data_IF_201430534229
#
_entry.id   IF_201430534229
#
_cell.length_a   1.000
_cell.length_b   1.000
_cell.length_c   1.000
_cell.angle_alpha   90.00
_cell.angle_beta   90.00
_cell.angle_gamma   90.00
#
_symmetry.space_group_name_H-M   'P 1'
#
loop_
_entity.id
_entity.type
_entity.pdbx_description
1 polymer ?
#
# COMPACT_ATOMS: atom_id res chain seq x y z
N UNK A 1 -38.02 9.17 -27.92
CA UNK A 1 -38.06 8.25 -28.91
C UNK A 1 -37.52 8.61 -29.98
N UNK A 2 -36.38 7.64 -30.29
CA UNK A 2 -35.47 7.52 -31.03
C UNK A 2 -35.64 6.30 -32.11
N UNK A 3 -36.12 6.02 -32.63
CA UNK A 3 -36.21 4.97 -33.80
C UNK A 3 -35.83 5.40 -34.74
N UNK A 4 -34.24 4.72 -35.19
CA UNK A 4 -33.50 4.91 -36.43
C UNK A 4 -32.18 5.50 -36.73
N UNK A 5 -31.38 5.28 -35.37
CA UNK A 5 -30.16 5.40 -35.55
C UNK A 5 -29.43 4.44 -36.24
N UNK A 6 -29.36 3.11 -36.30
CA UNK A 6 -29.16 1.95 -36.78
C UNK A 6 -28.69 1.84 -38.03
N UNK A 7 -29.02 2.31 -38.97
CA UNK A 7 -29.21 2.29 -40.70
C UNK A 7 -28.37 3.51 -40.52
N UNK A 8 -28.51 4.85 -39.78
CA UNK A 8 -27.42 5.74 -40.87
C UNK A 8 -26.28 5.68 -40.14
N UNK A 9 -25.67 4.77 -38.91
CA UNK A 9 -24.39 5.15 -38.40
C UNK A 9 -23.81 3.63 -38.90
N UNK A 10 -24.33 2.70 -39.34
CA UNK A 10 -23.98 1.20 -39.90
C UNK A 10 -22.94 1.66 -41.18
N UNK A 11 -23.16 2.42 -42.36
CA UNK A 11 -21.73 2.73 -43.16
C UNK A 11 -20.91 3.31 -42.72
N UNK A 12 -21.06 4.28 -41.38
CA UNK A 12 -19.58 4.63 -40.92
C UNK A 12 -18.78 3.94 -39.99
N UNK A 13 -20.07 3.09 -39.16
CA UNK A 13 -19.60 2.34 -38.44
C UNK A 13 -18.46 1.16 -39.07
N UNK A 14 -18.73 0.81 -40.34
CA UNK A 14 -18.57 -0.31 -41.29
C UNK A 14 -16.80 0.50 -41.99
N UNK A 15 -17.20 1.83 -41.80
CA UNK A 15 -16.07 2.54 -42.94
C UNK A 15 -14.86 2.88 -41.64
N UNK A 16 -15.37 3.15 -40.57
CA UNK A 16 -14.42 4.36 -39.54
C UNK A 16 -14.44 3.55 -38.08
N UNK A 17 -14.99 2.30 -37.75
CA UNK A 17 -15.07 2.27 -36.45
C UNK A 17 -16.08 3.13 -35.28
N UNK A 18 -16.46 3.75 -36.05
CA UNK A 18 -17.32 4.87 -34.98
C UNK A 18 -18.44 5.51 -35.75
N UNK A 19 -19.60 5.93 -34.76
CA UNK A 19 -20.65 6.21 -35.38
C UNK A 19 -20.66 7.68 -36.03
N UNK A 20 -21.97 8.05 -36.80
CA UNK A 20 -21.51 9.15 -37.37
C UNK A 20 -22.19 10.26 -36.00
N UNK A 21 -23.67 9.64 -35.74
CA UNK A 21 -24.25 10.11 -34.36
C UNK A 21 -24.14 9.28 -33.27
N UNK A 22 -23.90 10.05 -32.36
CA UNK A 22 -24.54 8.99 -30.92
C UNK A 22 -23.07 8.99 -29.93
N UNK A 23 -23.03 8.90 -28.62
CA UNK A 23 -22.31 9.28 -27.11
C UNK A 23 -20.84 8.33 -27.83
N UNK A 24 -19.86 8.58 -27.17
CA UNK A 24 -18.99 8.00 -27.04
C UNK A 24 -19.30 6.81 -25.69
N UNK A 25 -18.77 5.51 -26.10
CA UNK A 25 -18.96 4.52 -24.31
C UNK A 25 -18.31 5.28 -23.06
N UNK A 26 -19.14 5.05 -22.14
CA UNK A 26 -17.65 5.34 -20.88
C UNK A 26 -17.21 4.42 -20.82
N UNK A 27 -15.91 4.96 -20.18
CA UNK A 27 -14.75 3.77 -19.44
C UNK A 27 -15.20 3.01 -18.54
N UNK A 28 -14.97 2.27 -18.02
CA UNK A 28 -15.16 1.33 -16.93
C UNK A 28 -13.63 0.75 -16.53
N UNK A 29 -13.50 0.43 -14.89
CA UNK A 29 -12.48 -0.19 -14.11
C UNK A 29 -12.14 -1.60 -15.23
N UNK A 30 -11.25 -2.19 -15.25
CA UNK A 30 -10.90 -3.52 -16.01
C UNK A 30 -10.70 -3.85 -15.09
N UNK A 31 -10.30 -5.42 -15.08
CA UNK A 31 -9.94 -6.58 -13.87
C UNK A 31 -8.71 -6.19 -13.16
N UNK A 32 -7.94 -5.54 -14.20
CA UNK A 32 -6.12 -4.85 -13.24
C UNK A 32 -6.62 -3.86 -12.32
N UNK A 33 -7.70 -3.15 -12.24
CA UNK A 33 -8.43 -1.99 -11.67
C UNK A 33 -7.56 -0.75 -12.65
N UNK A 34 -7.61 -1.00 -13.57
CA UNK A 34 -7.33 0.61 -14.69
C UNK A 34 -8.69 0.78 -15.24
N UNK A 35 -8.77 2.35 -14.88
CA UNK A 35 -10.06 2.96 -15.63
C UNK A 35 -9.62 3.05 -16.89
N UNK A 36 -10.17 2.74 -18.38
CA UNK A 36 -9.93 2.75 -19.40
C UNK A 36 -10.53 4.13 -20.19
N UNK A 37 -10.12 4.70 -20.85
CA UNK A 37 -10.42 5.82 -21.39
C UNK A 37 -11.91 5.82 -22.24
N UNK A 38 -12.85 6.53 -21.98
CA UNK A 38 -14.14 6.84 -22.95
C UNK A 38 -14.03 6.69 -24.10
N UNK A 39 -14.52 6.69 -24.99
CA UNK A 39 -15.14 6.08 -26.62
C UNK A 39 -15.23 7.63 -26.64
N UNK A 40 -14.55 8.24 -28.24
CA UNK A 40 -14.89 9.12 -29.31
C UNK A 40 -16.38 9.29 -29.08
N UNK A 41 -16.97 10.78 -29.16
CA UNK A 41 -18.81 10.62 -29.60
C UNK A 41 -18.88 10.18 -31.44
N UNK A 42 -19.99 10.31 -31.89
CA UNK A 42 -20.06 10.15 -33.15
C UNK A 42 -19.50 11.84 -34.08
N UNK A 43 -18.86 11.23 -35.20
CA UNK A 43 -18.58 12.29 -36.32
C UNK A 43 -19.22 13.62 -36.31
N UNK A 44 -20.25 13.10 -36.22
CA UNK A 44 -21.17 14.50 -36.90
C UNK A 44 -21.75 15.05 -35.48
N UNK A 45 -22.30 14.14 -34.68
CA UNK A 45 -22.60 14.45 -33.50
C UNK A 45 -22.56 13.52 -32.74
N UNK A 46 -22.31 14.11 -31.00
CA UNK A 46 -22.26 13.27 -29.80
C UNK A 46 -21.36 13.56 -29.03
N UNK A 47 -21.30 13.13 -27.79
CA UNK A 47 -20.31 14.34 -26.61
C UNK A 47 -19.30 12.86 -26.24
N UNK A 48 -18.59 13.02 -25.78
CA UNK A 48 -17.26 11.72 -25.61
C UNK A 48 -18.07 11.54 -24.16
N UNK A 49 -17.68 10.18 -24.33
CA UNK A 49 -17.70 8.87 -22.93
C UNK A 49 -16.93 9.59 -21.92
N UNK A 50 -16.98 9.50 -20.40
CA UNK A 50 -16.89 9.43 -19.61
C UNK A 50 -15.20 8.74 -19.22
N UNK A 51 -14.28 8.93 -18.77
CA UNK A 51 -13.23 8.27 -18.82
C UNK A 51 -13.00 6.68 -16.54
N UNK A 52 -13.17 6.09 -17.13
CA UNK A 52 -13.44 5.29 -15.87
C UNK A 52 -12.32 5.63 -14.31
N UNK A 53 -12.96 5.34 -13.58
CA UNK A 53 -12.21 5.04 -12.27
C UNK A 53 -10.79 4.25 -12.22
N UNK A 54 -9.32 4.61 -11.78
CA UNK A 54 -8.40 3.63 -11.82
C UNK A 54 -8.71 3.16 -10.43
N UNK A 55 -8.56 1.98 -9.71
CA UNK A 55 -8.02 2.00 -8.01
C UNK A 55 -6.92 1.41 -8.51
N UNK A 56 -6.25 0.80 -9.36
CA UNK A 56 -4.75 -0.08 -9.27
C UNK A 56 -3.50 1.27 -9.08
N UNK A 57 -2.66 0.95 -8.17
CA UNK A 57 -1.45 1.32 -7.72
C UNK A 57 -0.31 2.34 -9.04
N UNK A 58 -0.30 3.25 -8.56
CA UNK A 58 0.38 3.43 -10.03
C UNK A 58 -0.31 4.42 -11.29
N UNK A 59 -1.31 4.23 -10.97
CA UNK A 59 -2.22 4.77 -12.68
C UNK A 59 -3.33 5.47 -12.54
N UNK A 60 -3.15 6.66 -12.84
CA UNK A 60 -4.06 8.17 -13.29
C UNK A 60 -5.46 7.58 -13.28
N UNK A 61 -6.66 8.07 -13.50
CA UNK A 61 -7.98 7.71 -14.02
C UNK A 61 -7.79 7.82 -15.40
N UNK A 62 -9.26 6.87 -15.64
CA UNK A 62 -9.08 7.06 -17.08
C UNK A 62 -9.42 8.08 -18.16
N UNK A 63 -8.65 9.12 -19.24
CA UNK A 63 -9.42 9.83 -20.03
C UNK A 63 -10.57 9.91 -20.62
N UNK A 64 -11.00 11.03 -20.50
CA UNK A 64 -12.38 11.15 -21.10
C UNK A 64 -12.34 11.38 -22.74
N UNK A 65 -12.98 10.60 -23.76
CA UNK A 65 -13.80 10.60 -24.79
C UNK A 65 -13.62 12.08 -25.12
N UNK A 66 -13.21 12.26 -27.02
CA UNK A 66 -13.20 13.46 -27.65
C UNK A 66 -14.79 13.12 -28.18
N UNK A 67 -15.28 14.50 -28.56
CA UNK A 67 -16.38 14.11 -29.27
C UNK A 67 -16.23 14.38 -30.83
N UNK A 68 -16.97 14.85 -31.55
CA UNK A 68 -17.14 14.93 -33.46
C UNK A 68 -16.76 16.30 -33.43
N UNK A 69 -17.59 17.21 -34.83
CA UNK A 69 -17.86 17.95 -35.25
C UNK A 69 -18.83 18.83 -34.42
N UNK A 70 -19.90 17.98 -33.37
CA UNK A 70 -20.70 18.60 -32.85
C UNK A 70 -21.07 17.49 -31.05
N UNK A 71 -20.84 18.17 -29.94
CA UNK A 71 -20.74 16.99 -29.14
C UNK A 71 -19.46 17.80 -27.82
N UNK A 72 -19.84 17.29 -26.23
CA UNK A 72 -19.08 18.07 -25.34
C UNK A 72 -18.33 16.76 -25.12
N UNK A 73 -17.34 17.69 -24.80
CA UNK A 73 -15.59 16.34 -24.39
C UNK A 73 -15.78 15.43 -22.98
N UNK A 74 -15.93 14.25 -23.09
CA UNK A 74 -16.34 13.66 -21.76
C UNK A 74 -15.40 13.81 -20.65
N UNK A 75 -15.87 13.75 -19.37
CA UNK A 75 -15.01 14.21 -18.02
C UNK A 75 -13.87 12.79 -17.95
N UNK A 76 -13.07 12.89 -17.41
CA UNK A 76 -11.70 12.49 -16.82
C UNK A 76 -12.24 11.51 -15.68
N UNK A 77 -12.22 10.26 -15.87
CA UNK A 77 -11.90 9.38 -14.71
C UNK A 77 -11.21 9.86 -13.46
N UNK A 78 -11.49 9.50 -12.11
CA UNK A 78 -11.05 9.56 -11.07
C UNK A 78 -9.84 8.76 -10.84
N UNK A 79 -8.54 9.18 -10.18
CA UNK A 79 -7.73 7.67 -9.62
C UNK A 79 -8.19 7.91 -8.08
N UNK A 80 -7.98 6.68 -7.18
CA UNK A 80 -8.09 6.75 -5.84
C UNK A 80 -7.11 6.17 -4.84
N UNK A 81 -5.77 5.81 -5.88
CA UNK A 81 -4.59 5.70 -5.44
C UNK A 81 -3.97 7.01 -4.97
N UNK A 82 -3.32 6.87 -3.51
CA UNK A 82 -2.57 8.42 -3.06
C UNK A 82 -1.28 8.85 -4.38
N UNK A 83 -1.30 10.11 -4.37
CA UNK A 83 -0.34 10.89 -5.11
C UNK A 83 -0.76 10.78 -6.75
N UNK A 84 -2.16 10.20 -7.23
CA UNK A 84 -2.14 9.54 -8.76
C UNK A 84 -3.24 10.74 -9.01
N UNK A 85 -2.84 11.22 -10.49
CA UNK A 85 -3.96 12.52 -10.96
C UNK A 85 -5.09 11.61 -11.35
N UNK A 86 -6.06 12.43 -11.41
CA UNK A 86 -6.86 12.48 -12.17
C UNK A 86 -7.14 12.03 -13.75
N UNK A 87 -8.06 11.56 -14.62
CA UNK A 87 -7.80 11.32 -16.02
C UNK A 87 -8.01 12.71 -16.76
N UNK A 88 -7.51 13.05 -17.84
CA UNK A 88 -7.55 14.24 -18.49
C UNK A 88 -9.30 14.45 -19.40
N UNK A 89 -9.73 15.48 -18.88
CA UNK A 89 -11.17 15.69 -19.70
C UNK A 89 -10.71 15.48 -21.69
N UNK A 90 -11.79 14.88 -22.48
CA UNK A 90 -12.08 14.62 -23.88
C UNK A 90 -12.20 16.26 -24.36
N UNK A 91 -11.64 16.56 -25.27
CA UNK A 91 -11.59 17.45 -26.19
C UNK A 91 -13.46 17.63 -26.80
N UNK A 92 -13.88 18.62 -26.54
CA UNK A 92 -15.26 19.29 -27.33
C UNK A 92 -15.54 19.27 -28.66
N UNK A 93 -16.61 19.18 -29.47
CA UNK A 93 -16.56 18.69 -30.95
C UNK A 93 -16.44 20.28 -31.46
N UNK A 94 -15.68 20.01 -32.71
CA UNK A 94 -14.30 21.08 -33.35
C UNK A 94 -15.60 22.13 -33.69
N UNK A 95 -16.95 22.08 -33.77
CA UNK A 95 -17.73 23.26 -34.04
C UNK A 95 -18.01 23.51 -32.83
N UNK A 96 -19.23 23.08 -32.15
CA UNK A 96 -19.96 23.86 -31.17
C UNK A 96 -19.23 22.49 -30.10
N UNK A 97 -19.09 23.30 -29.08
CA UNK A 97 -19.05 21.34 -27.85
C UNK A 97 -17.74 22.32 -26.55
N UNK A 98 -18.23 21.90 -25.63
CA UNK A 98 -17.32 22.37 -24.74
C UNK A 98 -16.59 20.98 -24.47
N UNK A 99 -15.24 21.55 -23.41
CA UNK A 99 -14.22 20.39 -23.41
C UNK A 99 -15.02 19.86 -22.36
N UNK A 100 -14.42 18.65 -21.77
CA UNK A 100 -14.63 17.52 -20.61
C UNK A 100 -14.11 18.28 -19.53
N UNK A 101 -14.66 18.03 -18.13
CA UNK A 101 -13.93 18.63 -17.26
C UNK A 101 -12.56 17.64 -17.01
N UNK A 102 -11.56 17.77 -16.09
CA UNK A 102 -10.46 16.24 -15.76
C UNK A 102 -11.25 15.96 -14.55
N UNK A 103 -10.88 14.70 -14.16
CA UNK A 103 -11.14 13.81 -13.42
C UNK A 103 -10.43 14.03 -12.18
N UNK A 104 -10.89 13.60 -10.78
CA UNK A 104 -10.62 13.91 -9.49
C UNK A 104 -9.39 12.88 -8.87
N UNK A 105 -8.19 13.32 -8.56
CA UNK A 105 -7.50 12.72 -7.89
C UNK A 105 -7.46 11.75 -6.85
N UNK A 106 -6.56 10.93 -6.29
CA UNK A 106 -6.21 10.42 -4.95
C UNK A 106 -5.72 11.33 -4.53
N UNK A 107 -6.05 10.90 -2.57
CA UNK A 107 -5.13 11.60 -1.50
C UNK A 107 -3.79 12.00 -2.02
N UNK A 108 -3.38 13.35 -1.90
CA UNK A 108 -1.86 14.36 -2.70
C UNK A 108 -1.55 13.90 -3.84
N UNK A 109 -2.88 13.81 -4.95
CA UNK A 109 -2.47 14.11 -6.26
C UNK A 109 -3.14 14.99 -6.87
N UNK A 110 -2.73 15.15 -7.92
CA UNK A 110 -3.20 16.40 -8.75
C UNK A 110 -4.39 16.23 -9.82
N UNK A 111 -5.47 17.03 -9.91
CA UNK A 111 -7.18 17.04 -10.75
C UNK A 111 -6.04 17.06 -12.08
N UNK A 112 -7.02 15.65 -12.67
CA UNK A 112 -6.94 15.69 -14.27
C UNK A 112 -6.91 17.33 -14.77
N UNK A 113 -5.99 17.95 -16.23
CA UNK A 113 -6.33 18.59 -17.34
C UNK A 113 -7.90 18.74 -17.37
N UNK A 114 -8.62 19.43 -17.66
CA UNK A 114 -9.67 19.82 -18.99
C UNK A 114 -9.35 19.89 -19.64
N UNK A 115 -10.59 19.54 -20.36
CA UNK A 115 -10.23 19.19 -22.07
C UNK A 115 -10.45 19.86 -22.77
N UNK A 116 -9.87 20.64 -24.27
CA UNK A 116 -10.15 21.58 -25.11
C UNK A 116 -11.41 21.71 -25.89
N UNK A 117 -12.44 23.13 -25.70
CA UNK A 117 -13.57 23.51 -26.19
C UNK A 117 -13.10 23.40 -27.92
N UNK A 118 -14.41 23.71 -28.61
CA UNK A 118 -14.84 23.51 -29.96
C UNK A 118 -14.07 25.16 -30.40
N UNK A 119 -14.75 25.24 -31.64
CA UNK A 119 -14.95 27.07 -32.08
C UNK A 119 -16.03 27.99 -31.17
N UNK A 120 -17.25 27.24 -30.94
CA UNK A 120 -18.05 27.58 -30.22
C UNK A 120 -18.30 26.30 -28.68
N UNK A 121 -17.51 27.28 -27.83
CA UNK A 121 -17.86 26.38 -26.49
C UNK A 121 -16.55 26.87 -25.51
N UNK A 122 -16.45 26.46 -23.93
CA UNK A 122 -15.62 26.50 -23.28
C UNK A 122 -14.39 25.48 -22.55
N UNK A 123 -13.57 25.53 -22.19
CA UNK A 123 -12.90 24.53 -22.07
C UNK A 123 -13.16 24.45 -20.96
N UNK A 124 -12.80 22.79 -20.34
CA UNK A 124 -13.19 22.02 -19.33
C UNK A 124 -12.56 22.50 -18.27
N UNK A 125 -13.32 22.38 -17.46
CA UNK A 125 -12.63 22.89 -15.76
C UNK A 125 -11.29 21.94 -15.59
N UNK A 126 -10.21 22.09 -15.09
CA UNK A 126 -9.21 21.02 -14.21
C UNK A 126 -10.65 19.93 -13.04
N UNK A 127 -9.95 19.03 -12.91
CA UNK A 127 -10.78 17.72 -11.96
C UNK A 127 -9.69 18.14 -10.34
N UNK A 128 -10.78 17.73 -9.62
CA UNK A 128 -10.55 18.18 -8.10
C UNK A 128 -9.32 17.36 -7.86
N UNK A 129 -7.74 17.93 -6.95
CA UNK A 129 -6.75 17.51 -6.59
C UNK A 129 -7.31 17.61 -4.95
N UNK A 130 -7.26 16.26 -4.59
CA UNK A 130 -7.36 16.10 -3.51
C UNK A 130 -6.29 15.89 -2.41
N UNK A 131 -6.02 16.93 -1.39
CA UNK A 131 -5.21 17.33 -0.34
C UNK A 131 -5.11 15.94 0.53
N UNK A 132 -3.80 15.72 1.23
CA UNK A 132 -3.72 14.15 2.13
C UNK A 132 -4.54 15.47 3.50
N UNK A 133 -5.23 14.20 4.22
CA UNK A 133 -5.61 14.81 5.34
C UNK A 133 -4.15 14.85 6.31
N UNK A 134 -4.11 15.79 7.92
CA UNK A 134 -2.90 15.91 8.12
C UNK A 134 -2.02 14.61 8.93
N UNK A 135 -3.00 13.42 9.21
CA UNK A 135 -2.39 12.48 9.79
C UNK A 135 -1.97 11.62 8.79
N UNK A 136 -2.13 12.42 7.18
CA UNK A 136 -2.13 11.03 6.06
C UNK A 136 -0.01 11.06 5.09
N UNK A 137 0.57 10.39 4.68
CA UNK A 137 1.30 10.60 4.10
C UNK A 137 1.34 9.26 2.80
N UNK A 138 2.13 9.69 1.95
CA UNK A 138 2.26 8.65 0.90
C UNK A 138 2.95 7.76 0.94
N UNK A 139 2.40 6.17 0.75
CA UNK A 139 3.33 5.03 0.81
C UNK A 139 3.53 4.33 -0.89
N UNK A 140 4.48 3.94 -1.34
CA UNK A 140 4.71 3.50 -2.31
C UNK A 140 5.48 1.99 -2.37
N UNK A 141 4.82 1.01 -3.40
CA UNK A 141 4.76 -0.73 -2.85
C UNK A 141 6.66 -1.07 -3.82
N UNK A 142 7.22 -1.01 -3.09
CA UNK A 142 8.73 -1.95 -4.11
C UNK A 142 8.48 -3.17 -4.55
N UNK A 143 9.46 -3.94 -5.65
CA UNK A 143 8.91 -5.12 -6.38
C UNK A 143 8.80 -6.25 -5.72
N UNK A 144 9.17 -6.22 -3.89
CA UNK A 144 8.91 -7.47 -2.70
C UNK A 144 7.50 -7.05 -2.42
N UNK A 145 6.86 -6.50 -2.75
CA UNK A 145 5.63 -5.98 -2.14
C UNK A 145 5.44 -5.10 -0.69
N UNK A 146 6.89 -4.67 -0.27
CA UNK A 146 7.24 -3.73 1.01
C UNK A 146 6.13 -2.86 0.55
N UNK A 147 5.97 -1.73 1.68
CA UNK A 147 5.65 -0.63 1.98
C UNK A 147 6.78 0.47 2.13
N UNK A 148 6.89 0.99 1.19
CA UNK A 148 8.03 2.30 1.34
C UNK A 148 7.59 3.71 1.87
N UNK A 149 8.10 4.47 3.06
CA UNK A 149 7.51 5.79 3.40
C UNK A 149 9.09 6.12 3.55
N UNK A 150 9.30 7.47 2.57
CA UNK A 150 10.43 8.36 2.78
C UNK A 150 10.35 9.19 4.01
N UNK A 151 10.99 8.81 4.75
CA UNK A 151 11.55 9.85 6.38
C UNK A 151 12.90 10.54 6.40
N UNK A 152 12.95 11.86 7.25
CA UNK A 152 14.13 12.41 7.54
C UNK A 152 13.96 12.19 8.89
N UNK A 153 15.65 12.06 9.13
CA UNK A 153 16.00 11.84 10.63
C UNK A 153 16.63 12.51 10.68
N UNK A 154 16.01 13.54 12.21
CA UNK A 154 17.23 14.28 12.70
C UNK A 154 17.18 15.95 11.52
N UNK A 155 16.16 16.19 10.55
CA UNK A 155 16.52 16.91 9.01
C UNK A 155 17.77 16.68 8.34
N UNK A 156 17.88 15.09 8.59
CA UNK A 156 19.14 15.11 7.49
C UNK A 156 18.16 14.19 5.63
N UNK A 157 19.00 13.75 4.82
CA UNK A 157 18.11 13.48 3.73
C UNK A 157 17.34 12.65 3.84
N UNK A 158 16.47 12.55 2.91
CA UNK A 158 14.93 12.31 2.75
C UNK A 158 15.05 10.60 2.21
N UNK A 159 15.02 9.60 2.62
CA UNK A 159 15.50 8.36 2.15
C UNK A 159 14.18 7.26 2.44
N UNK A 160 13.95 6.24 1.98
CA UNK A 160 12.63 5.60 1.71
C UNK A 160 13.22 4.47 2.86
N UNK A 161 12.03 4.19 3.73
CA UNK A 161 12.30 2.95 5.20
C UNK A 161 11.37 2.38 4.76
N UNK A 162 11.13 0.83 4.65
CA UNK A 162 10.21 0.10 4.83
C UNK A 162 9.21 -0.08 6.01
N UNK A 163 7.77 0.63 5.63
CA UNK A 163 7.04 0.57 6.74
C UNK A 163 7.11 -1.26 7.46
N UNK A 164 7.18 -1.27 8.87
CA UNK A 164 7.10 -2.74 8.81
C UNK A 164 6.41 -2.71 10.64
N UNK A 165 5.58 -3.23 10.70
CA UNK A 165 4.67 -3.29 11.82
C UNK A 165 5.12 -4.90 12.40
N UNK A 166 6.14 -5.55 11.97
CA UNK A 166 6.67 -6.46 12.68
C UNK A 166 7.85 -6.06 13.60
N UNK A 167 8.18 -4.87 13.24
CA UNK A 167 9.18 -4.29 13.82
C UNK A 167 8.77 -3.33 14.90
N UNK A 168 9.90 -3.18 15.57
CA UNK A 168 9.63 -1.69 16.78
C UNK A 168 10.80 -0.51 16.95
N UNK A 169 10.49 0.59 16.67
CA UNK A 169 11.59 1.51 16.45
C UNK A 169 12.11 1.64 14.97
N UNK A 170 13.65 2.08 15.02
CA UNK A 170 14.29 2.40 13.82
C UNK A 170 15.70 2.44 13.91
N UNK A 171 16.27 1.48 13.02
CA UNK A 171 17.63 1.87 12.45
C UNK A 171 18.16 2.08 11.10
N UNK A 172 18.72 3.19 11.34
CA UNK A 172 19.04 3.69 9.45
C UNK A 172 20.95 3.58 9.24
N UNK A 173 20.73 3.03 7.80
CA UNK A 173 22.33 3.15 7.41
C UNK A 173 22.72 4.68 7.90
N UNK A 174 24.35 5.01 7.55
CA UNK A 174 25.01 6.13 8.20
C UNK A 174 24.35 7.26 6.90
N UNK A 175 24.19 7.17 5.64
CA UNK A 175 23.80 8.20 5.19
C UNK A 175 22.58 8.83 5.53
N UNK A 176 21.33 8.22 6.18
CA UNK A 176 20.54 8.77 6.55
C UNK A 176 20.26 9.87 7.37
N UNK A 177 22.11 10.13 8.10
CA UNK A 177 21.83 11.12 8.55
C UNK A 177 23.23 11.96 8.93
N UNK A 178 23.22 12.16 7.45
CA UNK A 178 24.14 13.35 7.03
C UNK A 178 23.37 14.09 6.97
N UNK A 179 24.60 15.47 7.61
CA UNK A 179 23.94 16.52 8.53
C UNK A 179 22.89 16.60 9.07
N UNK A 180 22.08 15.62 9.55
CA UNK A 180 21.48 15.37 10.72
C UNK A 180 21.75 15.88 12.42
N UNK A 181 20.86 16.19 13.08
CA UNK A 181 20.90 16.90 14.34
C UNK A 181 20.48 15.48 15.23
N UNK A 182 22.03 14.68 15.85
CA UNK A 182 22.12 13.85 16.50
C UNK A 182 22.77 14.09 17.90
N UNK A 183 21.74 13.47 18.93
CA UNK A 183 22.48 13.30 20.34
C UNK A 183 22.85 12.15 20.71
N UNK A 184 24.22 11.61 21.01
CA UNK A 184 24.95 10.36 20.92
C UNK A 184 24.17 10.55 22.33
N UNK A 185 23.86 9.29 22.88
CA UNK A 185 23.57 8.26 24.13
C UNK A 185 24.66 7.07 24.42
N UNK A 186 25.75 7.24 23.96
CA UNK A 186 26.86 6.65 24.49
C UNK A 186 26.69 5.25 24.32
N UNK A 187 25.17 4.44 24.25
CA UNK A 187 24.97 3.38 24.45
C UNK A 187 25.10 2.21 23.30
N UNK A 188 25.09 1.24 22.53
CA UNK A 188 25.22 0.41 21.28
C UNK A 188 24.25 -0.50 21.32
N UNK A 189 23.56 -1.01 20.42
CA UNK A 189 22.92 -2.22 20.35
C UNK A 189 23.32 -3.10 18.77
N UNK A 190 22.37 -4.28 18.88
CA UNK A 190 22.09 -5.10 17.65
C UNK A 190 21.28 -5.84 17.12
N UNK A 191 20.59 -5.86 16.28
CA UNK A 191 19.12 -6.30 15.58
C UNK A 191 19.59 -7.26 14.62
N UNK A 192 18.74 -8.17 14.17
CA UNK A 192 18.66 -9.43 13.43
C UNK A 192 17.33 -9.44 12.66
N UNK A 193 17.36 -9.01 11.17
CA UNK A 193 16.02 -8.93 10.15
C UNK A 193 15.78 -10.04 9.46
N UNK A 194 15.00 -10.97 9.65
CA UNK A 194 14.00 -12.37 9.08
C UNK A 194 15.83 -13.47 9.48
N UNK A 195 16.19 -13.19 10.68
CA UNK A 195 17.23 -14.32 10.88
C UNK A 195 18.66 -14.32 10.14
N UNK A 196 18.84 -13.52 9.27
CA UNK A 196 19.66 -13.69 7.82
C UNK A 196 20.72 -12.34 7.78
N UNK A 197 20.27 -11.14 8.24
CA UNK A 197 20.64 -9.92 8.16
C UNK A 197 21.23 -9.65 10.00
N UNK A 198 22.35 -9.43 9.93
CA UNK A 198 22.86 -8.56 11.58
C UNK A 198 23.59 -7.38 11.54
N UNK A 199 22.68 -6.28 12.46
CA UNK A 199 23.10 -5.00 12.14
C UNK A 199 23.30 -4.45 13.51
N UNK A 200 25.00 -4.48 13.42
CA UNK A 200 25.28 -3.33 15.09
C UNK A 200 25.14 -2.09 14.55
N UNK A 201 24.54 -1.28 15.49
CA UNK A 201 24.42 0.55 15.69
C UNK A 201 24.66 1.15 17.05
N UNK A 202 25.12 2.24 16.78
CA UNK A 202 25.16 3.24 18.00
C UNK A 202 23.74 4.02 17.86
N UNK A 203 23.53 4.41 19.25
CA UNK A 203 22.19 4.70 19.43
C UNK A 203 21.90 6.23 20.13
N UNK A 204 21.43 7.10 19.27
CA UNK A 204 20.85 8.36 19.32
C UNK A 204 19.49 8.58 19.37
N UNK A 205 19.32 10.25 20.31
CA UNK A 205 18.06 10.88 20.00
C UNK A 205 17.92 11.73 19.36
N UNK A 206 16.82 11.94 18.83
CA UNK A 206 16.58 12.70 17.31
C UNK A 206 15.16 12.75 17.21
N UNK A 207 14.62 13.42 16.45
CA UNK A 207 14.03 13.38 15.48
C UNK A 207 13.33 12.72 13.95
N UNK A 208 12.35 12.04 13.75
CA UNK A 208 11.56 11.67 12.67
C UNK A 208 11.00 12.18 11.86
N UNK A 209 11.25 12.61 10.61
CA UNK A 209 10.04 13.24 9.79
C UNK A 209 9.33 12.11 8.66
N UNK A 210 7.98 12.06 8.74
CA UNK A 210 7.65 10.98 8.09
C UNK A 210 6.51 11.82 7.14
N UNK A 211 7.24 13.62 6.96
CA UNK A 211 6.29 13.98 5.79
C UNK A 211 5.12 14.45 5.90
N UNK A 212 4.70 15.22 5.33
CA UNK A 212 3.05 16.19 5.36
C UNK A 212 3.44 17.24 6.93
N UNK A 213 4.36 17.61 7.53
CA UNK A 213 4.46 18.26 9.02
C UNK A 213 4.19 17.19 9.77
N UNK A 214 4.18 15.51 9.78
CA UNK A 214 4.21 14.85 10.71
C UNK A 214 5.80 14.59 11.16
N UNK A 215 6.03 14.91 12.51
CA UNK A 215 7.13 14.72 12.84
C UNK A 215 7.09 14.50 14.04
N UNK A 216 7.84 13.42 14.99
CA UNK A 216 8.25 12.78 16.01
C UNK A 216 8.37 13.71 16.77
N UNK A 217 8.44 14.02 18.29
CA UNK A 217 9.50 14.53 19.58
C UNK A 217 10.88 13.83 19.32
N UNK A 218 11.47 14.18 20.22
CA UNK A 218 12.87 13.86 20.30
C UNK A 218 12.70 11.72 20.67
N UNK A 219 12.70 11.13 19.87
CA UNK A 219 13.09 9.04 19.96
C UNK A 219 14.15 8.63 19.81
N UNK A 220 14.24 7.69 20.28
CA UNK A 220 15.46 6.44 20.04
C UNK A 220 14.96 6.42 18.25
N UNK A 221 16.93 6.46 17.61
CA UNK A 221 17.24 5.94 16.43
C UNK A 221 18.60 5.47 16.67
N UNK A 222 18.69 4.14 15.71
CA UNK A 222 19.77 3.31 15.78
C UNK A 222 20.69 4.24 14.69
N UNK A 223 21.93 4.45 14.17
CA UNK A 223 22.73 4.44 13.35
C UNK A 223 23.45 3.29 12.77
N UNK A 224 23.94 2.69 11.66
CA UNK A 224 24.30 1.47 11.66
C UNK A 224 25.88 1.40 11.66
N UNK A 225 26.44 0.73 12.30
CA UNK A 225 28.10 0.80 12.13
C UNK A 225 28.58 -0.24 11.63
N UNK A 226 28.67 -1.51 11.57
CA UNK A 226 28.76 -3.26 11.03
C UNK A 226 27.38 -3.65 10.42
N UNK A 227 28.04 -4.41 9.66
CA UNK A 227 26.58 -5.35 9.10
C UNK A 227 27.26 -7.09 8.29
N UNK A 228 26.41 -7.91 8.36
CA UNK A 228 27.02 -9.02 7.83
C UNK A 228 25.78 -9.91 7.45
N UNK A 229 25.76 -10.88 6.84
CA UNK A 229 24.70 -12.04 6.41
C UNK A 229 25.00 -13.30 6.71
N UNK A 230 24.53 -13.72 7.92
CA UNK A 230 24.55 -14.82 8.24
C UNK A 230 25.70 -15.40 8.96
N UNK A 231 27.11 -15.08 9.08
CA UNK A 231 28.07 -15.48 10.01
C UNK A 231 28.93 -14.30 9.76
N UNK A 232 29.18 -13.59 11.16
CA UNK A 232 30.78 -12.19 10.58
C UNK A 232 31.43 -12.43 9.70
N UNK A 233 31.88 -13.73 8.96
CA UNK A 233 32.82 -13.66 8.06
C UNK A 233 32.08 -13.41 6.45
N UNK A 234 30.31 -13.04 7.00
CA UNK A 234 30.33 -12.66 5.45
C UNK A 234 29.92 -10.85 5.48
N UNK A 235 30.89 -10.31 6.17
CA UNK A 235 30.56 -8.62 6.00
C UNK A 235 30.02 -7.79 4.95
N UNK A 236 28.96 -6.52 5.35
CA UNK A 236 28.39 -6.09 4.50
C UNK A 236 29.81 -4.59 4.10
N UNK A 237 29.95 -4.90 3.59
CA UNK A 237 31.25 -3.28 3.42
C UNK A 237 30.72 -2.07 3.17
N UNK A 238 29.70 -1.99 2.30
CA UNK A 238 28.44 -1.22 1.96
C UNK A 238 27.65 -0.86 2.74
N UNK A 239 27.42 -0.37 4.11
CA UNK A 239 26.50 -0.28 4.67
C UNK A 239 24.99 0.76 3.93
N UNK A 240 25.45 1.82 2.89
CA UNK A 240 24.81 2.11 2.33
C UNK A 240 23.42 1.45 1.83
N UNK A 241 23.56 -0.19 1.37
CA UNK A 241 22.96 -0.96 0.94
C UNK A 241 21.69 -2.03 1.67
N UNK A 242 21.90 -1.31 2.77
CA UNK A 242 21.67 -1.81 3.95
C UNK A 242 19.71 -1.44 3.67
N UNK A 243 18.76 -2.01 3.85
CA UNK A 243 17.55 -1.51 4.38
C UNK A 243 17.24 -1.00 5.30
N UNK A 244 16.47 0.41 5.62
CA UNK A 244 15.89 0.75 6.64
C UNK A 244 14.42 0.16 7.06
N UNK A 245 14.21 -0.41 8.25
CA UNK A 245 12.84 -0.63 8.61
C UNK A 245 12.23 0.19 9.61
N UNK A 246 11.34 0.81 9.07
CA UNK A 246 10.57 1.82 9.79
C UNK A 246 9.72 0.62 10.48
N UNK A 247 10.10 0.20 12.13
CA UNK A 247 9.14 -0.24 13.14
C UNK A 247 7.90 0.45 13.90
N UNK A 248 6.80 0.45 13.25
CA UNK A 248 5.84 0.66 13.76
C UNK A 248 4.96 0.09 14.71
N UNK A 249 5.25 -1.92 14.99
CA UNK A 249 4.83 -2.52 15.77
C UNK A 249 5.12 -1.89 17.15
N UNK A 250 4.01 -1.87 17.85
CA UNK A 250 4.27 -2.20 19.42
C UNK A 250 4.68 -3.94 19.79
N UNK A 251 4.89 -3.64 21.57
CA UNK A 251 4.93 -5.19 21.41
C UNK A 251 6.52 -6.62 20.97
N UNK A 252 7.04 -5.65 19.88
CA UNK A 252 8.18 -6.43 19.10
C UNK A 252 9.38 -6.24 19.97
N UNK A 253 9.87 -5.30 20.56
CA UNK A 253 10.85 -5.05 21.60
C UNK A 253 12.07 -4.98 20.66
N UNK A 254 12.30 -4.98 19.81
CA UNK A 254 13.32 -5.49 17.91
C UNK A 254 12.98 -4.53 17.42
N UNK A 255 14.04 -3.40 17.02
CA UNK A 255 15.24 -2.90 17.62
C UNK A 255 15.29 -2.39 18.83
N UNK A 256 14.19 -1.87 18.89
CA UNK A 256 13.68 -1.18 20.15
C UNK A 256 12.48 -1.21 20.82
N UNK A 257 12.37 -1.32 22.39
CA UNK A 257 10.76 -1.65 22.47
C UNK A 257 9.43 -0.75 22.22
N UNK A 258 9.94 0.26 22.21
CA UNK A 258 8.53 1.33 21.26
C UNK A 258 8.48 1.70 19.98
N UNK A 259 7.33 1.85 19.14
CA UNK A 259 7.26 2.11 17.91
C UNK A 259 7.83 3.38 17.95
N UNK A 260 8.32 3.13 16.78
CA UNK A 260 8.91 4.93 16.06
C UNK A 260 8.03 6.19 15.97
N UNK A 261 6.69 5.83 16.34
CA UNK A 261 5.51 6.41 16.22
C UNK A 261 5.14 6.92 17.33
N UNK A 262 5.62 6.74 18.45
CA UNK A 262 5.01 6.45 20.01
C UNK A 262 5.15 8.14 20.54
N UNK A 263 6.15 8.81 20.02
CA UNK A 263 6.50 9.95 20.56
C UNK A 263 5.73 11.51 19.51
N UNK A 264 4.86 10.84 18.42
CA UNK A 264 3.96 11.97 17.69
C UNK A 264 3.19 12.64 18.81
N UNK A 265 3.03 13.78 18.53
CA UNK A 265 2.09 14.82 19.18
C UNK A 265 0.75 14.43 18.75
N UNK A 266 -0.16 14.99 19.91
CA UNK A 266 -1.53 15.01 20.11
C UNK A 266 -1.91 13.44 19.85
N UNK A 267 -2.71 12.57 18.97
CA UNK A 267 -3.49 11.53 18.93
C UNK A 267 -2.78 11.18 17.87
N UNK A 268 -2.21 11.30 17.05
CA UNK A 268 -0.94 10.95 15.99
C UNK A 268 -0.31 9.51 16.84
N UNK A 269 -0.01 9.05 17.64
CA UNK A 269 0.70 8.41 18.35
C UNK A 269 -0.12 6.87 18.59
N UNK A 270 -1.53 7.21 18.52
CA UNK A 270 -2.80 6.27 18.84
C UNK A 270 -2.47 4.70 18.19
N UNK A 271 -1.99 4.72 16.76
CA UNK A 271 -1.68 3.82 15.98
C UNK A 271 -1.23 4.38 14.35
N UNK A 272 -1.46 3.03 13.72
CA UNK A 272 -0.54 3.54 12.21
C UNK A 272 -1.70 2.77 11.53
N UNK A 273 -2.44 2.91 10.50
CA UNK A 273 -3.21 2.60 9.16
C UNK A 273 -2.05 2.08 7.96
N UNK A 274 -1.90 1.38 7.72
CA UNK A 274 -0.96 0.71 6.58
C UNK A 274 -2.52 0.82 5.68
N UNK A 275 -2.60 1.20 4.43
CA UNK A 275 -3.50 1.14 3.76
C UNK A 275 -2.65 1.32 1.63
N UNK A 276 -2.42 0.12 2.02
CA UNK A 276 -1.70 0.09 0.23
C UNK A 276 -2.39 -0.30 -0.71
N UNK A 277 -3.59 -0.91 -0.68
CA UNK A 277 -4.35 -0.60 -1.31
C UNK A 277 -4.66 1.09 -2.21
N UNK A 278 -4.65 1.71 -0.99
CA UNK A 278 -4.93 3.29 -1.34
C UNK A 278 -3.54 3.96 -1.47
N UNK A 279 -2.00 3.18 -0.81
CA UNK A 279 -1.12 3.83 -1.00
C UNK A 279 -0.84 4.95 -0.51
N UNK A 280 -1.62 4.73 0.68
CA UNK A 280 -1.42 5.56 2.52
C UNK A 280 -1.48 4.83 3.28
N UNK A 281 -0.32 6.02 4.66
CA UNK A 281 -0.41 5.35 5.77
C UNK A 281 -0.45 6.27 6.77
N UNK A 282 -1.30 6.57 7.67
CA UNK A 282 -2.57 7.16 8.44
C UNK A 282 -1.77 6.65 9.93
N UNK A 283 -1.48 7.90 10.81
CA UNK A 283 -0.87 8.32 11.68
C UNK A 283 -2.21 8.33 13.03
N UNK A 284 -2.26 7.86 13.63
CA UNK A 284 -3.42 8.14 14.84
C UNK A 284 -4.99 7.39 15.27
N UNK A 285 -5.58 8.10 15.22
CA UNK A 285 -7.13 7.09 15.75
C UNK A 285 -7.41 6.37 14.10
N UNK A 286 -8.17 5.00 14.42
CA UNK A 286 -8.49 4.41 13.54
C UNK A 286 -9.24 4.99 12.18
N UNK A 287 -9.24 5.95 10.67
CA UNK A 287 -9.77 6.25 10.45
C UNK A 287 -11.14 5.49 9.82
N UNK A 288 -11.17 3.92 9.48
CA UNK A 288 -11.91 3.05 8.54
C UNK A 288 -12.54 2.19 9.89
N UNK A 289 -13.47 1.72 9.33
CA UNK A 289 -14.66 1.04 10.02
C UNK A 289 -14.04 -0.29 10.07
N UNK A 290 -14.04 -1.01 11.11
CA UNK A 290 -13.38 -2.30 11.83
C UNK A 290 -14.36 -3.55 11.09
N UNK A 291 -13.36 -4.53 10.37
CA UNK A 291 -14.17 -5.72 9.84
C UNK A 291 -13.85 -6.14 11.10
N UNK A 292 -12.97 -6.54 11.77
CA UNK A 292 -12.50 -7.88 12.96
C UNK A 292 -11.09 -6.52 13.35
N UNK A 293 -11.22 -7.15 15.02
CA UNK A 293 -9.80 -6.75 15.87
C UNK A 293 -9.69 -8.26 17.29
N UNK A 294 -8.34 -8.22 17.26
CA UNK A 294 -7.42 -9.08 17.06
C UNK A 294 -5.98 -8.65 18.52
N UNK A 295 -6.64 -8.97 19.89
CA UNK A 295 -5.73 -8.67 20.63
C UNK A 295 -3.88 -8.83 19.94
N UNK A 296 -3.08 -8.02 19.97
CA UNK A 296 -1.68 -8.11 20.19
C UNK A 296 -1.39 -7.71 18.65
N UNK A 297 -0.33 -6.83 18.74
CA UNK A 297 0.51 -6.38 17.07
C UNK A 297 1.83 -6.34 17.38
N UNK A 298 2.95 -7.21 16.23
CA UNK A 298 2.37 -7.77 15.65
C UNK A 298 2.00 -9.13 16.18
N UNK A 299 1.89 -9.77 17.02
CA UNK A 299 1.91 -11.44 17.68
C UNK A 299 0.22 -11.34 17.49
N UNK A 300 -0.31 -11.84 17.22
CA UNK A 300 -1.29 -12.63 17.90
C UNK A 300 -1.60 -14.36 17.72
N UNK A 301 -3.01 -14.85 17.49
CA UNK A 301 -3.33 -15.90 17.37
C UNK A 301 -4.41 -16.36 16.22
N UNK A 302 -3.87 -17.32 15.02
CA UNK A 302 -4.93 -17.23 14.16
C UNK A 302 -5.24 -18.90 13.42
N UNK A 303 -6.35 -18.91 12.89
CA UNK A 303 -6.13 -20.36 12.39
C UNK A 303 -6.00 -20.54 10.56
N UNK A 304 -5.16 -20.99 10.03
CA UNK A 304 -4.57 -21.11 9.16
C UNK A 304 -5.10 -22.79 8.32
N UNK A 305 -5.65 -22.60 7.53
CA UNK A 305 -6.24 -23.39 6.61
C UNK A 305 -5.44 -23.10 4.92
N UNK A 306 -4.55 -24.10 5.16
CA UNK A 306 -4.16 -25.11 3.88
C UNK A 306 -4.89 -25.44 2.87
N UNK A 307 -4.81 -24.88 1.38
CA UNK A 307 -5.59 -25.64 0.60
C UNK A 307 -7.58 -26.05 0.91
N UNK A 308 -7.81 -27.42 1.10
CA UNK A 308 -9.42 -27.37 1.43
C UNK A 308 -8.89 -28.42 2.56
N UNK A 309 -7.98 -28.23 3.91
CA UNK A 309 -7.52 -29.15 4.70
C UNK A 309 -8.40 -28.26 6.06
N UNK A 310 -7.99 -29.46 7.18
CA UNK A 310 -8.71 -28.55 8.40
C UNK A 310 -7.84 -27.54 8.90
N UNK A 311 -8.68 -26.39 9.15
CA UNK A 311 -7.99 -25.27 9.97
C UNK A 311 -7.10 -25.76 10.93
N UNK A 312 -5.59 -24.97 11.01
CA UNK A 312 -5.03 -25.36 12.67
C UNK A 312 -4.84 -23.90 13.00
N UNK A 313 -4.78 -24.13 14.43
CA UNK A 313 -4.49 -22.50 15.25
C UNK A 313 -2.95 -22.46 15.59
N UNK A 314 -2.30 -21.60 14.83
CA UNK A 314 -0.93 -20.92 14.85
C UNK A 314 -1.12 -19.35 15.65
N UNK A 315 -0.15 -19.51 16.19
CA UNK A 315 0.90 -17.82 16.52
C UNK A 315 1.10 -17.63 15.36
N UNK A 316 0.59 -16.00 15.13
CA UNK A 316 1.42 -15.04 14.02
C UNK A 316 2.24 -13.73 14.22
N UNK A 317 2.89 -13.58 13.22
CA UNK A 317 3.26 -12.29 13.36
C UNK A 317 2.02 -12.30 12.06
N UNK A 318 1.26 -10.28 12.42
CA UNK A 318 0.72 -10.04 11.23
C UNK A 318 2.41 -8.63 10.49
N UNK A 319 2.68 -9.05 9.85
CA UNK A 319 3.90 -8.28 9.24
C UNK A 319 4.33 -7.52 8.14
N UNK A 320 4.06 -6.14 7.91
CA UNK A 320 4.37 -5.14 6.52
C UNK A 320 5.39 -5.57 5.80
N UNK A 321 6.54 -5.84 6.99
CA UNK A 321 7.80 -6.03 5.94
C UNK A 321 8.43 -7.32 6.05
N UNK A 322 7.38 -8.02 6.34
CA UNK A 322 7.80 -9.79 6.02
C UNK A 322 7.66 -10.35 4.82
N UNK A 323 7.82 -9.66 3.81
CA UNK A 323 7.99 -9.84 2.27
C UNK A 323 6.94 -10.71 1.78
N UNK A 324 7.32 -12.45 1.41
CA UNK A 324 6.51 -13.20 1.32
C UNK A 324 6.14 -14.53 2.12
N UNK A 325 6.63 -13.81 3.79
CA UNK A 325 5.90 -15.00 4.63
C UNK A 325 6.75 -16.04 5.08
N UNK A 326 6.40 -16.60 6.20
CA UNK A 326 6.59 -18.11 6.64
C UNK A 326 5.71 -18.64 7.27
N UNK A 327 5.71 -20.17 6.49
CA UNK A 327 4.69 -21.07 7.00
C UNK A 327 5.39 -22.11 7.68
N UNK A 328 4.61 -22.78 9.12
CA UNK A 328 5.06 -23.79 9.83
C UNK A 328 5.16 -25.29 9.51
N UNK A 329 6.02 -25.59 8.87
CA UNK A 329 6.22 -27.22 8.82
C UNK A 329 4.58 -28.17 8.98
N UNK A 330 4.43 -27.59 10.25
CA UNK A 330 3.22 -28.86 10.63
C UNK A 330 1.50 -28.38 9.96
N UNK A 331 1.96 -27.08 9.11
CA UNK A 331 0.51 -26.88 8.43
C UNK A 331 0.80 -27.59 7.15
N UNK A 332 2.04 -28.31 6.53
CA UNK A 332 2.47 -28.37 5.39
C UNK A 332 3.73 -29.67 5.49
N UNK A 333 3.35 -31.11 6.09
CA UNK A 333 3.61 -32.15 6.85
C UNK A 333 4.87 -32.47 5.69
N UNK A 334 4.50 -32.43 4.17
CA UNK A 334 4.98 -32.90 3.01
C UNK A 334 6.21 -32.20 2.36
N UNK A 335 6.41 -31.35 2.90
CA UNK A 335 7.14 -30.18 2.51
C UNK A 335 8.85 -29.92 3.81
N UNK A 336 9.52 -30.08 3.18
CA UNK A 336 11.08 -29.57 3.87
C UNK A 336 11.18 -28.37 4.86
N UNK A 337 11.43 -28.20 5.84
CA UNK A 337 12.20 -26.68 5.81
C UNK A 337 12.96 -26.03 4.71
N UNK A 338 12.92 -24.85 4.68
CA UNK A 338 13.90 -23.94 3.84
C UNK A 338 13.00 -24.35 1.98
N UNK A 339 12.20 -25.21 1.99
CA UNK A 339 11.63 -25.31 0.81
C UNK A 339 10.39 -23.93 0.65
N UNK A 340 9.36 -23.71 -0.91
CA UNK A 340 8.33 -22.84 -0.79
C UNK A 340 7.37 -23.40 -0.73
N UNK A 341 5.99 -22.91 -0.46
CA UNK A 341 4.98 -22.89 -1.00
C UNK A 341 4.85 -23.04 -2.39
N UNK A 342 4.32 -24.12 -3.30
CA UNK A 342 4.31 -24.11 -4.54
C UNK A 342 3.01 -23.49 -4.56
N UNK A 343 3.01 -22.64 -6.20
CA UNK A 343 2.27 -21.92 -6.94
C UNK A 343 1.06 -22.89 -6.95
N UNK A 344 -0.12 -21.85 -6.95
CA UNK A 344 -1.60 -22.47 -6.75
C UNK A 344 -2.27 -23.03 -5.11
N UNK A 345 -1.26 -23.30 -4.32
CA UNK A 345 -1.96 -23.39 -3.22
C UNK A 345 -2.45 -22.10 -2.48
N UNK A 346 -3.61 -22.67 -1.60
CA UNK A 346 -4.35 -21.77 -1.22
C UNK A 346 -4.19 -21.55 0.04
N UNK A 347 -3.83 -19.89 1.25
CA UNK A 347 -3.92 -20.28 2.76
C UNK A 347 -4.99 -19.62 2.55
N UNK A 348 -5.99 -19.69 3.64
CA UNK A 348 -7.06 -19.35 4.30
C UNK A 348 -6.74 -18.79 5.67
N UNK A 349 -6.91 -17.91 5.94
CA UNK A 349 -6.67 -17.21 7.71
C UNK A 349 -7.92 -16.73 8.17
N UNK A 350 -8.06 -16.95 9.37
CA UNK A 350 -9.34 -16.85 9.93
C UNK A 350 -8.87 -16.34 11.61
N UNK A 351 -10.11 -15.83 12.19
CA UNK A 351 -9.17 -15.90 13.62
C UNK A 351 -10.14 -16.72 14.08
N UNK A 352 -9.55 -17.54 16.15
CA UNK A 352 -9.98 -18.43 16.34
C UNK A 352 -11.39 -18.72 16.30
N UNK A 353 -12.18 -17.82 16.58
CA UNK A 353 -13.81 -18.09 16.19
C UNK A 353 -14.11 -18.16 14.92
N UNK A 354 -13.64 -18.27 13.90
CA UNK A 354 -13.85 -18.91 12.22
C UNK A 354 -14.58 -17.68 11.43
N UNK A 355 -13.88 -16.49 11.76
CA UNK A 355 -14.49 -15.01 10.90
C UNK A 355 -13.13 -15.29 10.05
N UNK A 356 -13.63 -15.25 8.88
CA UNK A 356 -12.47 -15.15 7.46
C UNK A 356 -11.90 -13.64 7.60
N UNK A 357 -10.40 -13.41 7.48
CA UNK A 357 -9.40 -12.26 7.54
C UNK A 357 -8.99 -12.36 6.01
N UNK A 358 -8.51 -13.12 5.50
CA UNK A 358 -7.83 -13.12 4.28
C UNK A 358 -7.41 -14.85 3.30
N UNK A 359 -7.70 -14.49 2.32
CA UNK A 359 -6.91 -15.80 1.76
C UNK A 359 -6.21 -15.39 0.34
N UNK A 360 -4.96 -16.06 1.04
CA UNK A 360 -3.87 -16.25 -0.55
C UNK A 360 -3.88 -17.10 -1.23
N UNK A 361 -3.71 -16.76 -2.95
CA UNK A 361 -3.52 -17.73 -3.42
C UNK A 361 -1.71 -18.21 -4.18
N UNK A 362 -0.76 -18.83 -3.83
CA UNK A 362 0.60 -18.56 -3.67
C UNK A 362 0.96 -18.37 -5.21
N UNK A 363 2.08 -17.65 -5.38
CA UNK A 363 2.05 -17.28 -6.92
C UNK A 363 4.11 -17.49 -6.96
N UNK A 364 4.44 -17.27 -7.77
CA UNK A 364 5.89 -17.87 -8.14
C UNK A 364 6.84 -15.74 -7.54
N UNK A 365 5.68 -15.03 -6.97
CA UNK A 365 6.82 -13.90 -7.09
C UNK A 365 6.18 -13.77 -5.57
N UNK A 366 5.56 -14.26 -5.13
CA UNK A 366 4.36 -14.39 -3.52
C UNK A 366 4.49 -15.85 -3.03
N UNK A 367 5.29 -16.71 -2.67
CA UNK A 367 5.20 -17.84 -2.14
C UNK A 367 6.26 -17.96 -0.41
N UNK A 368 5.52 -17.88 0.49
CA UNK A 368 6.25 -18.28 1.56
C UNK A 368 7.11 -19.73 1.90
N UNK A 369 7.99 -19.23 2.55
CA UNK A 369 8.57 -19.97 3.06
C UNK A 369 8.89 -20.98 4.38
N UNK A 370 9.05 -22.33 4.00
CA UNK A 370 8.60 -23.46 5.40
C UNK A 370 9.83 -23.13 6.01
N UNK A 371 9.18 -23.14 7.60
CA UNK A 371 10.15 -23.20 8.67
C UNK A 371 9.84 -23.93 9.56
N UNK A 372 10.79 -24.34 10.64
CA UNK A 372 10.37 -25.03 11.81
C UNK A 372 9.51 -24.78 12.66
N UNK A 373 8.83 -25.63 12.59
CA UNK A 373 7.13 -25.47 13.82
C UNK A 373 7.59 -24.59 15.06
N UNK A 374 6.36 -24.14 15.84
CA UNK A 374 6.49 -24.45 17.44
C UNK A 374 7.17 -25.69 17.80
N UNK A 375 7.55 -25.58 19.07
CA UNK A 375 7.57 -26.74 19.86
C UNK A 375 6.28 -27.44 20.49
N UNK A 376 6.35 -28.95 20.16
CA UNK A 376 4.94 -29.45 20.45
C UNK A 376 3.92 -29.55 21.98
N UNK A 377 4.70 -28.57 22.74
CA UNK A 377 3.95 -28.22 24.18
C UNK A 377 4.26 -26.73 23.89
N UNK A 378 4.30 -26.07 22.85
CA UNK A 378 4.39 -24.27 22.62
C UNK A 378 3.07 -24.21 22.61
N UNK A 379 2.18 -23.48 23.00
CA UNK A 379 1.09 -22.41 23.57
C UNK A 379 1.08 -21.59 23.02
N UNK A 380 0.27 -21.33 21.26
CA UNK A 380 0.08 -20.27 20.85
C UNK A 380 -0.68 -19.04 21.64
N UNK A 381 0.05 -17.46 21.68
CA UNK A 381 -0.45 -16.79 22.20
C UNK A 381 0.23 -16.83 24.13
N UNK A 382 0.79 -17.90 24.09
CA UNK A 382 1.52 -18.20 25.35
C UNK A 382 3.14 -17.82 25.56
N UNK A 383 3.57 -19.06 24.51
CA UNK A 383 5.22 -19.04 24.10
C UNK A 383 5.31 -18.00 23.17
N UNK A 384 6.50 -17.59 23.35
CA UNK A 384 7.01 -16.70 22.51
C UNK A 384 7.36 -17.41 20.87
N UNK A 385 6.62 -18.25 20.71
CA UNK A 385 6.68 -18.98 18.96
C UNK A 385 6.01 -18.64 18.49
N UNK A 386 5.99 -18.03 17.93
CA UNK A 386 5.46 -17.08 16.58
C UNK A 386 5.93 -17.47 14.71
N UNK A 387 5.88 -18.36 14.27
CA UNK A 387 6.30 -18.89 13.68
C UNK A 387 5.73 -18.81 12.20
N UNK A 388 4.75 -18.59 12.18
CA UNK A 388 3.53 -18.42 11.00
C UNK A 388 3.84 -16.98 10.41
N UNK A 389 4.47 -16.27 9.40
CA UNK A 389 4.05 -14.64 9.56
C UNK A 389 3.48 -14.43 8.09
N UNK A 390 2.48 -13.47 8.06
CA UNK A 390 1.80 -13.16 6.66
C UNK A 390 2.57 -12.38 6.24
N UNK A 391 3.72 -12.23 5.55
CA UNK A 391 4.07 -11.29 4.78
C UNK A 391 3.36 -10.34 4.84
N UNK A 392 3.64 -9.61 3.58
CA UNK A 392 3.08 -8.54 2.76
C UNK A 392 1.75 -8.37 2.31
N UNK A 393 1.56 -10.32 2.02
CA UNK A 393 0.73 -9.89 1.37
C UNK A 393 -0.70 -9.62 1.98
N UNK A 394 -1.49 -9.32 3.02
CA UNK A 394 -2.69 -8.88 3.80
C UNK A 394 -3.12 -7.72 3.63
N UNK A 395 -1.39 -7.22 4.20
CA UNK A 395 -1.86 -5.75 3.69
C UNK A 395 -2.14 -5.22 2.23
N UNK A 396 -1.70 -5.93 0.88
CA UNK A 396 -1.85 -5.63 -0.47
C UNK A 396 -3.07 -5.86 -1.10
N UNK A 397 -4.16 -6.66 -0.06
CA UNK A 397 -5.32 -6.07 -0.46
C UNK A 397 -6.39 -5.70 0.89
N UNK A 398 -5.85 -5.55 1.98
CA UNK A 398 -6.81 -4.70 3.32
C UNK A 398 -6.29 -4.30 4.00
N UNK A 399 -6.69 -2.54 4.13
CA UNK A 399 -5.76 -1.84 4.89
C UNK A 399 -6.22 -2.39 6.14
N UNK A 400 -5.15 -2.70 7.16
CA UNK A 400 -4.92 -2.97 8.29
C UNK A 400 -4.21 -1.79 9.62
N UNK A 401 -5.07 -1.56 10.63
CA UNK A 401 -4.71 -0.62 11.54
C UNK A 401 -3.59 -1.60 12.43
N UNK A 402 -2.90 -0.72 13.45
CA UNK A 402 -2.06 -1.48 14.16
C UNK A 402 -1.68 0.04 15.22
N UNK A 403 -2.94 -0.49 16.47
CA UNK A 403 -2.93 0.18 17.49
C UNK A 403 -2.38 -0.07 18.82
N UNK A 404 -1.42 1.24 18.86
CA UNK A 404 -0.70 1.25 20.12
C UNK A 404 -1.69 1.95 21.62
N UNK A 405 -2.52 0.98 21.79
CA UNK A 405 -3.34 1.25 23.21
C UNK A 405 -3.05 0.52 24.00
N UNK A 406 -2.26 -0.07 24.35
CA UNK A 406 -1.33 -0.87 25.47
C UNK A 406 -0.07 -1.22 24.69
N UNK A 407 0.06 -2.26 26.01
CA UNK A 407 1.76 -2.56 26.00
C UNK A 407 2.11 -3.90 24.82
N UNK A 408 0.84 -4.32 24.33
CA UNK A 408 0.20 -5.47 23.70
C UNK A 408 0.17 -4.86 22.39
N UNK A 409 -0.63 -4.17 22.36
CA UNK A 409 -1.40 -3.31 21.12
C UNK A 409 -2.76 -4.24 20.38
N UNK A 410 -2.97 -3.89 19.27
CA UNK A 410 -4.34 -4.59 18.66
C UNK A 410 -3.78 -4.71 17.18
N UNK A 411 -4.44 -5.63 16.43
CA UNK A 411 -4.36 -5.76 14.97
C UNK A 411 -5.38 -5.50 14.56
N UNK A 412 -6.15 -4.69 13.80
CA UNK A 412 -7.03 -4.34 13.19
C UNK A 412 -7.51 -4.32 11.37
N UNK A 413 -8.50 -5.66 11.14
CA UNK A 413 -8.66 -5.84 9.75
C UNK A 413 -9.65 -4.70 9.42
N UNK A 414 -9.45 -3.75 8.42
CA UNK A 414 -10.78 -2.77 8.21
C UNK A 414 -11.42 -2.98 6.91
N UNK A 415 -12.59 -2.67 6.50
CA UNK A 415 -12.86 -2.38 5.26
C UNK A 415 -12.69 -1.37 4.63
N UNK A 416 -12.04 -1.89 3.08
CA UNK A 416 -12.13 -0.69 2.20
C UNK A 416 -13.24 -0.33 1.22
N UNK A 417 -13.33 1.40 1.91
CA UNK A 417 -14.30 2.09 1.51
C UNK A 417 -14.20 2.57 -0.21
#
# INVERSE_FOLDING_TARGET
MLIAAGPVNEPFVELTGRPLIGDGANGYTNAQGVGTAGGAGGWLYGDGGTGGTSTRAGVPGGAGGPAGLIGDGGTGGKSVYGGMPGGTGGRGGLLIGDGGTGGASGPGGVGGVGGHAGLLGQPGTAGISTLLSPSQVLIYVDQFGNPLLNISVGGGPNSPAIVDSGASGLVVPPHYVTGANLTPTGTTGSVSYGGTLFVDYEIYQTTVNFGNGIVTGSTTVGVATSAYLGTPANPINDLSLLPAFLGVGPNNDFPFSDPINATLPGNMNQGVLINMPRGLLEFGPNSLPPHVEMDGAPRTVVQVQINNELPQTVGVFVDSGGVGGTIPQSLVPGLSIGNRLPEGTTISVYTINGVHLYTQTVTAANNPRVVASAPPNAVPGQDAYYVFNTGNYPFSVIPIYVANNDAVGTTIFDRLI
#
